data_IF_338756991949
#
_entry.id   IF_338756991949
#
_cell.length_a   1.000
_cell.length_b   1.000
_cell.length_c   1.000
_cell.angle_alpha   90.00
_cell.angle_beta   90.00
_cell.angle_gamma   90.00
#
_symmetry.space_group_name_H-M   'P 1'
#
loop_
_entity.id
_entity.type
_entity.pdbx_description
1 polymer ?
#
# COMPACT_ATOMS: atom_id res chain seq x y z
N UNK A 1 -62.70 14.92 40.91
CA UNK A 1 -61.41 15.06 41.16
C UNK A 1 -60.72 14.27 40.79
N UNK A 2 -60.90 13.04 39.78
CA UNK A 2 -60.57 12.19 38.69
C UNK A 2 -59.59 13.11 37.78
N UNK A 3 -60.19 14.11 36.79
CA UNK A 3 -59.43 15.29 36.25
C UNK A 3 -58.31 15.85 36.53
N UNK A 4 -58.03 16.34 37.74
CA UNK A 4 -56.57 16.58 38.57
C UNK A 4 -55.78 15.51 38.13
N UNK A 5 -55.42 14.31 38.10
CA UNK A 5 -54.68 13.60 38.38
C UNK A 5 -54.34 13.04 36.85
N UNK A 6 -55.58 13.31 35.80
CA UNK A 6 -54.94 12.77 34.83
C UNK A 6 -54.04 13.86 34.41
N UNK A 7 -54.69 15.15 34.31
CA UNK A 7 -53.25 16.56 33.93
C UNK A 7 -52.03 16.01 34.64
N UNK A 8 -52.50 16.00 35.35
CA UNK A 8 -50.59 16.03 36.45
C UNK A 8 -49.74 14.62 35.94
N UNK A 9 -50.65 13.40 34.91
CA UNK A 9 -49.80 12.43 34.98
C UNK A 9 -49.55 12.59 33.42
N UNK A 10 -49.98 13.76 32.68
CA UNK A 10 -49.60 13.59 31.21
C UNK A 10 -48.57 14.93 31.31
N UNK A 11 -48.30 15.73 32.57
CA UNK A 11 -47.49 16.58 32.50
C UNK A 11 -46.23 15.82 32.90
N UNK A 12 -46.34 15.19 33.96
CA UNK A 12 -45.21 14.01 34.30
C UNK A 12 -44.85 13.13 33.57
N UNK A 13 -45.40 12.77 32.09
CA UNK A 13 -44.84 11.70 31.19
C UNK A 13 -44.09 12.98 30.33
N UNK A 14 -44.75 14.09 30.19
CA UNK A 14 -43.83 14.98 29.06
C UNK A 14 -42.30 15.67 29.91
N UNK A 15 -42.64 15.86 31.28
CA UNK A 15 -41.18 15.57 32.17
C UNK A 15 -40.46 14.68 32.09
N UNK A 16 -40.93 13.77 31.97
CA UNK A 16 -40.01 12.32 31.98
C UNK A 16 -39.78 12.13 30.75
N UNK A 17 -40.47 12.69 29.62
CA UNK A 17 -40.00 12.59 27.71
C UNK A 17 -39.37 13.64 27.64
N UNK A 18 -38.93 14.32 28.49
CA UNK A 18 -37.88 15.45 27.58
C UNK A 18 -37.41 14.96 26.83
N UNK A 19 -37.14 15.86 25.44
CA UNK A 19 -36.61 15.82 24.41
C UNK A 19 -35.27 15.23 24.95
N UNK A 20 -34.75 13.85 24.82
CA UNK A 20 -33.52 13.05 24.23
C UNK A 20 -32.87 14.09 23.85
N UNK A 21 -32.14 14.69 24.44
CA UNK A 21 -31.12 16.01 24.00
C UNK A 21 -30.31 15.06 23.16
N UNK A 22 -30.29 15.44 21.83
CA UNK A 22 -29.42 15.00 20.79
C UNK A 22 -28.11 15.48 20.47
N UNK A 23 -27.48 14.71 21.39
CA UNK A 23 -26.34 15.15 21.60
C UNK A 23 -25.12 14.36 19.99
N UNK A 24 -24.86 15.25 19.45
CA UNK A 24 -23.63 15.06 17.97
C UNK A 24 -22.86 15.18 19.09
N UNK A 25 -21.91 13.86 18.68
CA UNK A 25 -20.61 13.65 19.07
C UNK A 25 -19.38 14.34 18.79
N UNK A 26 -18.87 14.90 19.12
CA UNK A 26 -17.30 15.68 18.54
C UNK A 26 -16.40 14.71 19.07
N UNK A 27 -15.39 14.28 18.33
CA UNK A 27 -14.51 13.62 18.52
C UNK A 27 -12.73 14.21 17.56
N UNK A 28 -11.92 14.02 18.67
CA UNK A 28 -10.71 14.52 17.56
C UNK A 28 -9.67 13.37 16.81
N UNK A 29 -9.49 13.82 16.03
CA UNK A 29 -8.57 13.12 14.43
C UNK A 29 -7.39 12.35 15.88
N UNK A 30 -6.56 12.91 16.61
CA UNK A 30 -5.63 12.21 17.42
C UNK A 30 -6.79 10.72 17.99
N UNK A 31 -7.74 10.90 18.29
CA UNK A 31 -8.48 9.71 19.04
C UNK A 31 -8.75 9.25 18.40
N UNK A 32 -9.34 9.21 17.15
CA UNK A 32 -9.53 8.12 15.79
C UNK A 32 -8.49 7.37 15.37
N UNK A 33 -7.59 8.00 14.81
CA UNK A 33 -6.59 8.23 14.07
C UNK A 33 -5.18 7.70 14.63
N UNK A 34 -4.86 7.88 15.92
CA UNK A 34 -3.89 7.47 16.87
C UNK A 34 -3.06 5.99 16.42
N UNK A 35 -3.59 5.23 15.69
CA UNK A 35 -2.94 4.20 15.03
C UNK A 35 -2.00 4.51 13.86
N UNK A 36 -1.99 5.19 13.40
CA UNK A 36 -1.78 6.44 11.78
C UNK A 36 -0.76 6.93 12.41
N UNK A 37 -0.80 7.92 13.38
CA UNK A 37 -0.38 8.98 13.68
C UNK A 37 1.17 8.86 14.73
N UNK A 38 0.71 7.78 15.37
CA UNK A 38 1.84 7.38 16.70
C UNK A 38 3.49 6.61 15.35
N UNK A 39 3.79 7.54 15.84
CA UNK A 39 5.39 7.18 15.08
C UNK A 39 6.17 5.84 15.79
N UNK A 40 5.86 5.52 17.15
CA UNK A 40 6.26 4.54 17.13
C UNK A 40 5.72 3.33 17.17
N UNK A 41 4.34 3.21 16.85
CA UNK A 41 3.28 2.07 16.71
C UNK A 41 3.55 1.49 15.18
N UNK A 42 3.47 -0.08 14.86
CA UNK A 42 3.59 -0.55 13.80
C UNK A 42 2.68 -0.26 13.16
N UNK A 43 1.87 0.72 13.10
CA UNK A 43 0.64 0.92 11.74
C UNK A 43 0.79 2.44 11.85
N UNK A 44 1.63 3.44 11.80
CA UNK A 44 2.55 4.67 11.47
C UNK A 44 2.52 4.60 9.84
N UNK A 45 1.59 6.10 9.44
CA UNK A 45 1.55 5.74 8.08
C UNK A 45 2.87 6.79 7.73
N UNK A 46 3.90 6.74 6.53
CA UNK A 46 5.08 7.20 6.16
C UNK A 46 4.66 7.75 5.03
N UNK A 47 4.85 9.11 4.52
CA UNK A 47 4.94 9.73 3.32
C UNK A 47 6.37 9.44 2.79
N UNK A 48 7.23 8.70 1.53
CA UNK A 48 8.08 8.78 1.26
C UNK A 48 8.06 9.22 0.08
N UNK A 49 9.68 9.79 -0.58
CA UNK A 49 9.84 10.15 -1.42
C UNK A 49 10.84 9.50 -2.56
N UNK A 50 10.48 10.01 -3.96
CA UNK A 50 11.58 8.45 -4.53
C UNK A 50 12.86 9.55 -4.28
N UNK A 51 14.00 8.55 -3.98
CA UNK A 51 15.87 8.54 -3.90
C UNK A 51 16.49 7.74 -4.80
N UNK A 52 17.86 8.35 -5.00
CA UNK A 52 18.80 7.44 -5.60
C UNK A 52 19.33 6.52 -4.63
N UNK A 53 19.23 5.45 -5.01
CA UNK A 53 18.93 3.95 -4.81
C UNK A 53 20.51 3.96 -3.71
N UNK A 54 21.56 4.38 -3.94
CA UNK A 54 23.08 4.89 -3.14
C UNK A 54 23.77 5.58 -4.32
N UNK A 55 24.25 6.21 -3.78
CA UNK A 55 25.63 7.35 -4.35
C UNK A 55 27.18 6.89 -4.01
N UNK A 56 27.86 6.19 -4.75
CA UNK A 56 29.16 5.97 -5.21
C UNK A 56 30.12 6.53 -3.75
N UNK A 57 29.95 8.06 -3.45
CA UNK A 57 30.69 7.92 -2.40
C UNK A 57 30.26 7.44 -0.94
N UNK A 58 29.49 6.35 -0.83
CA UNK A 58 29.16 5.77 0.57
C UNK A 58 29.68 4.18 0.12
N UNK A 59 30.30 3.63 -1.03
CA UNK A 59 30.91 2.44 -1.34
C UNK A 59 31.97 2.50 -0.79
N UNK A 60 32.54 3.71 -1.21
CA UNK A 60 34.19 4.07 -0.55
C UNK A 60 34.46 4.27 0.82
N UNK A 61 32.94 4.36 1.60
CA UNK A 61 33.58 4.40 3.17
C UNK A 61 33.19 3.39 3.80
N UNK A 62 34.89 3.40 4.35
CA UNK A 62 34.91 1.99 5.32
C UNK A 62 34.28 1.89 6.42
N UNK A 63 33.63 2.66 6.83
CA UNK A 63 32.30 1.62 7.94
C UNK A 63 30.71 1.01 6.97
N UNK A 64 30.93 1.59 5.84
CA UNK A 64 29.80 1.07 4.61
C UNK A 64 30.15 -0.62 4.50
N UNK A 65 31.59 -0.24 4.43
CA UNK A 65 32.58 -1.60 3.48
C UNK A 65 32.41 -2.74 4.85
N UNK A 66 32.96 -2.10 6.09
CA UNK A 66 33.27 -2.99 7.22
C UNK A 66 31.72 -3.85 7.55
N UNK A 67 30.26 -2.73 7.94
CA UNK A 67 28.82 -3.63 8.05
C UNK A 67 28.92 -4.32 6.96
N UNK A 68 28.89 -3.83 5.53
CA UNK A 68 28.29 -4.93 4.50
C UNK A 68 29.30 -6.45 4.34
N UNK A 69 30.13 -6.43 4.67
CA UNK A 69 31.13 -7.48 4.83
C UNK A 69 30.87 -8.15 5.75
N UNK A 70 30.32 -7.96 7.11
CA UNK A 70 29.79 -8.12 7.99
C UNK A 70 28.12 -8.86 8.02
N UNK A 71 27.57 -8.17 7.35
CA UNK A 71 26.15 -8.75 6.89
C UNK A 71 26.16 -9.94 5.69
N UNK A 72 27.02 -9.29 4.89
CA UNK A 72 27.47 -10.99 3.75
C UNK A 72 27.66 -12.10 5.47
N UNK A 73 28.99 -11.97 5.65
CA UNK A 73 29.62 -12.88 6.38
C UNK A 73 28.24 -13.35 7.41
N UNK A 74 27.24 -13.01 8.03
CA UNK A 74 26.52 -13.22 9.06
C UNK A 74 25.25 -14.53 7.90
N UNK A 75 25.43 -13.95 7.14
CA UNK A 75 24.67 -14.61 5.80
C UNK A 75 24.98 -15.48 5.00
N UNK A 76 26.28 -15.68 4.84
CA UNK A 76 26.95 -16.12 3.63
C UNK A 76 26.19 -17.66 3.31
N UNK A 77 25.93 -18.67 4.06
CA UNK A 77 25.16 -19.76 3.61
C UNK A 77 24.12 -19.38 2.66
N UNK A 78 23.34 -18.45 3.05
CA UNK A 78 22.19 -18.50 2.40
C UNK A 78 22.62 -17.45 0.73
N UNK A 79 24.09 -16.89 0.28
CA UNK A 79 24.05 -16.16 -0.58
C UNK A 79 25.49 -16.79 -1.60
N UNK A 80 25.59 -18.58 -0.89
CA UNK A 80 27.08 -18.82 -1.63
C UNK A 80 27.11 -18.52 -3.34
N UNK A 81 25.74 -18.65 -3.93
CA UNK A 81 26.06 -18.89 -5.38
C UNK A 81 25.49 -17.36 -5.93
N UNK A 82 25.38 -16.51 -5.01
CA UNK A 82 25.80 -14.79 -5.33
C UNK A 82 27.23 -14.50 -4.76
N UNK A 83 28.03 -15.57 -4.55
CA UNK A 83 29.44 -14.71 -3.50
C UNK A 83 29.89 -13.88 -4.78
N UNK A 84 29.82 -14.76 -5.64
CA UNK A 84 30.79 -13.79 -7.19
C UNK A 84 30.41 -12.70 -7.54
N UNK A 85 29.06 -12.18 -7.68
CA UNK A 85 28.53 -10.96 -7.78
C UNK A 85 29.08 -9.77 -7.26
N UNK A 86 29.33 -10.16 -5.91
CA UNK A 86 30.42 -9.18 -5.04
C UNK A 86 31.57 -9.26 -4.86
N UNK A 87 32.14 -10.26 -4.49
CA UNK A 87 33.44 -11.32 -4.44
C UNK A 87 34.46 -11.85 -5.49
N UNK A 88 35.74 -11.68 -5.26
CA UNK A 88 36.38 -12.62 -6.22
C UNK A 88 36.74 -13.88 -5.79
N UNK A 89 36.87 -15.02 -6.50
CA UNK A 89 37.20 -16.22 -5.76
C UNK A 89 38.79 -16.12 -4.85
N UNK A 90 39.55 -15.07 -5.61
CA UNK A 90 41.05 -14.86 -4.50
C UNK A 90 40.53 -13.95 -2.73
N UNK A 91 38.99 -13.79 -2.82
CA UNK A 91 38.91 -12.87 -1.73
C UNK A 91 37.89 -14.02 -0.23
N UNK A 92 37.75 -15.22 -0.99
CA UNK A 92 37.19 -16.16 0.15
C UNK A 92 37.99 -16.53 1.77
N UNK A 93 39.18 -15.96 1.22
CA UNK A 93 40.15 -16.33 2.76
C UNK A 93 40.19 -15.02 3.57
N UNK A 94 40.10 -13.88 2.75
CA UNK A 94 40.46 -12.37 3.55
C UNK A 94 39.11 -11.29 3.03
N UNK A 95 38.10 -11.68 3.43
CA UNK A 95 36.90 -10.55 2.93
C UNK A 95 37.17 -9.43 4.62
N UNK A 96 38.51 -9.10 4.62
CA UNK A 96 38.13 -7.91 5.47
C UNK A 96 38.15 -6.63 4.90
N UNK A 97 38.29 -5.94 3.80
CA UNK A 97 38.13 -5.11 3.18
C UNK A 97 37.94 -5.40 1.57
N UNK A 98 37.42 -4.34 1.24
CA UNK A 98 36.63 -4.31 -0.17
C UNK A 98 37.73 -4.92 -1.30
N UNK A 99 37.71 -5.24 -1.73
CA UNK A 99 39.03 -5.34 -3.33
C UNK A 99 38.49 -4.16 -4.34
N UNK A 100 39.28 -4.14 -5.15
CA UNK A 100 38.77 -3.19 -6.05
C UNK A 100 37.75 -3.52 -7.29
N UNK A 101 37.94 -4.79 -7.26
CA UNK A 101 36.81 -5.07 -7.91
C UNK A 101 35.59 -5.55 -7.29
N UNK A 102 35.35 -5.93 -5.99
CA UNK A 102 33.94 -5.60 -5.25
C UNK A 102 33.71 -4.23 -5.22
N UNK A 103 34.68 -2.79 -4.80
CA UNK A 103 34.31 -1.84 -5.01
C UNK A 103 34.03 -0.85 -6.89
N UNK A 104 34.18 -2.14 -7.95
CA UNK A 104 33.95 -1.55 -9.09
C UNK A 104 32.65 -2.38 -9.20
N UNK A 105 32.03 -3.59 -9.03
CA UNK A 105 31.07 -4.13 -9.42
C UNK A 105 30.17 -3.56 -8.74
N UNK A 106 30.19 -2.92 -7.25
CA UNK A 106 28.65 -2.58 -6.46
C UNK A 106 28.63 -1.15 -7.30
N UNK A 107 29.95 -0.51 -7.52
CA UNK A 107 29.33 0.91 -8.25
C UNK A 107 28.59 0.76 -8.95
N UNK A 108 29.14 -0.33 -9.91
CA UNK A 108 28.36 -0.58 -11.20
C UNK A 108 26.97 -1.07 -11.35
N UNK A 109 26.60 -1.69 -10.21
CA UNK A 109 25.32 -1.93 -9.78
C UNK A 109 24.42 -0.92 -9.09
N UNK A 110 24.79 0.07 -8.34
CA UNK A 110 23.96 1.16 -7.81
C UNK A 110 23.91 2.11 -9.15
N UNK A 111 24.97 2.52 -10.03
CA UNK A 111 24.42 3.23 -11.36
C UNK A 111 23.73 2.83 -12.02
N UNK A 112 23.71 1.60 -12.08
CA UNK A 112 22.53 0.77 -13.32
C UNK A 112 20.95 1.20 -12.59
N UNK A 113 21.01 0.77 -11.31
CA UNK A 113 19.75 0.50 -10.31
C UNK A 113 19.35 2.15 -10.83
N UNK A 114 20.17 2.84 -10.26
CA UNK A 114 19.56 4.66 -10.70
C UNK A 114 19.11 4.92 -12.09
N UNK A 115 19.36 4.47 -12.88
CA UNK A 115 19.96 5.26 -14.47
C UNK A 115 19.14 4.17 -15.35
N UNK A 116 19.70 2.96 -15.58
CA UNK A 116 19.22 2.02 -16.52
C UNK A 116 18.97 0.63 -15.75
N UNK A 117 17.36 0.10 -15.41
CA UNK A 117 17.03 -0.74 -14.92
C UNK A 117 17.21 -2.00 -15.91
N UNK A 118 17.28 -1.97 -17.77
CA UNK A 118 17.55 -3.05 -18.20
C UNK A 118 19.05 -3.29 -18.06
N UNK A 119 20.27 -2.33 -17.98
CA UNK A 119 21.45 -2.50 -18.14
C UNK A 119 21.72 -2.90 -16.66
N UNK A 120 21.06 -3.09 -15.68
CA UNK A 120 21.25 -3.65 -14.32
C UNK A 120 20.68 -4.99 -14.53
N UNK A 121 20.02 -5.26 -15.14
CA UNK A 121 19.10 -6.96 -15.23
C UNK A 121 20.38 -7.47 -16.30
N UNK A 122 20.73 -7.19 -17.16
CA UNK A 122 21.74 -7.64 -18.10
C UNK A 122 23.26 -7.95 -17.49
N UNK A 123 23.33 -6.84 -16.57
CA UNK A 123 24.82 -6.92 -15.69
C UNK A 123 24.79 -8.16 -14.72
N UNK A 124 23.45 -8.23 -14.02
CA UNK A 124 23.12 -9.72 -13.39
C UNK A 124 23.32 -11.14 -13.96
N UNK A 125 22.34 -10.89 -15.47
CA UNK A 125 22.71 -12.32 -16.27
C UNK A 125 24.57 -12.66 -16.54
N UNK A 126 25.21 -12.03 -16.74
CA UNK A 126 26.52 -12.07 -17.18
C UNK A 126 26.89 -11.82 -15.38
N UNK A 127 26.74 -11.81 -14.80
CA UNK A 127 27.69 -11.56 -13.53
C UNK A 127 28.01 -13.70 -13.24
N UNK A 128 28.43 -13.60 -12.98
CA UNK A 128 29.39 -14.80 -12.23
C UNK A 128 28.54 -15.66 -11.62
N UNK A 129 27.18 -15.17 -11.53
CA UNK A 129 26.05 -16.01 -10.97
C UNK A 129 25.91 -17.35 -10.77
N UNK A 130 26.44 -18.49 -9.60
CA UNK A 130 25.51 -20.23 -10.08
C UNK A 130 23.97 -20.15 -10.08
N UNK A 131 23.50 -19.56 -11.37
CA UNK A 131 21.90 -19.50 -11.13
C UNK A 131 21.62 -21.02 -11.21
N UNK A 132 22.37 -22.43 -11.77
CA UNK A 132 21.48 -23.24 -11.36
C UNK A 132 21.86 -24.05 -10.06
N UNK A 133 22.92 -23.61 -9.40
CA UNK A 133 22.67 -24.30 -7.69
C UNK A 133 21.67 -23.88 -7.19
N UNK A 134 21.71 -21.91 -7.32
CA UNK A 134 20.41 -21.47 -6.32
C UNK A 134 19.01 -21.93 -6.87
N UNK A 135 18.75 -22.21 -8.23
CA UNK A 135 17.60 -22.74 -8.35
C UNK A 135 17.34 -23.97 -8.11
N UNK A 136 18.76 -24.95 -7.70
CA UNK A 136 18.21 -26.00 -7.00
C UNK A 136 18.01 -25.94 -5.24
N UNK A 137 18.60 -25.35 -4.97
CA UNK A 137 18.90 -24.81 -3.47
C UNK A 137 17.25 -24.33 -3.25
N UNK A 138 16.65 -22.98 -4.03
CA UNK A 138 14.92 -23.11 -3.93
C UNK A 138 14.07 -23.81 -4.08
N UNK A 139 14.06 -24.47 -4.76
CA UNK A 139 13.52 -26.13 -4.61
C UNK A 139 13.52 -26.80 -4.36
N UNK A 140 14.85 -27.08 -3.02
CA UNK A 140 14.47 -27.95 -1.70
C UNK A 140 14.15 -27.03 -0.58
N UNK A 141 14.03 -26.04 -0.54
CA UNK A 141 13.50 -25.19 -0.10
C UNK A 141 11.84 -24.92 0.27
N UNK A 142 11.37 -24.23 1.19
CA UNK A 142 10.02 -24.11 1.78
C UNK A 142 9.89 -22.19 1.18
N UNK A 143 9.05 -21.94 1.11
CA UNK A 143 8.25 -21.02 -0.16
C UNK A 143 9.09 -19.29 1.05
N UNK A 144 8.94 -19.59 2.94
CA UNK A 144 9.62 -18.57 2.98
C UNK A 144 10.66 -18.38 3.34
N UNK A 145 11.55 -19.59 2.90
CA UNK A 145 12.93 -19.60 3.26
C UNK A 145 13.37 -19.38 1.79
N UNK A 146 13.05 -19.27 0.70
CA UNK A 146 13.07 -18.38 -0.66
C UNK A 146 13.07 -16.89 -0.46
N UNK A 147 11.88 -17.15 0.09
CA UNK A 147 11.17 -15.36 0.29
C UNK A 147 12.64 -14.17 0.99
N UNK A 148 13.12 -14.96 2.43
CA UNK A 148 14.14 -14.56 3.38
C UNK A 148 15.88 -14.72 2.60
N UNK A 149 15.23 -15.16 1.57
CA UNK A 149 16.94 -15.16 1.35
C UNK A 149 16.87 -14.12 -0.12
N UNK A 150 15.99 -14.01 -0.57
CA UNK A 150 16.02 -12.88 -1.41
C UNK A 150 15.48 -11.44 -1.20
N UNK A 151 14.90 -11.46 -0.11
CA UNK A 151 14.62 -10.25 0.77
C UNK A 151 16.31 -10.01 1.59
N UNK A 152 16.25 -10.49 2.20
CA UNK A 152 18.12 -10.68 2.49
C UNK A 152 19.11 -10.18 1.49
N UNK A 153 18.78 -10.75 0.64
CA UNK A 153 20.22 -10.18 -0.57
C UNK A 153 19.49 -8.67 -0.67
N UNK A 154 18.53 -8.24 -0.85
CA UNK A 154 17.77 -6.83 -1.19
C UNK A 154 18.17 -5.80 -0.20
N UNK A 155 18.36 -6.55 1.43
CA UNK A 155 18.72 -5.99 2.41
C UNK A 155 20.25 -5.91 2.48
N UNK A 156 20.76 -6.80 1.86
CA UNK A 156 22.16 -6.92 1.86
C UNK A 156 23.32 -5.65 0.41
N UNK A 157 22.32 -5.30 -0.71
CA UNK A 157 22.67 -4.51 -1.39
C UNK A 157 21.93 -2.86 -0.89
N UNK A 158 20.90 -2.87 0.03
CA UNK A 158 20.66 -1.91 0.26
C UNK A 158 21.86 -0.95 1.74
N UNK A 159 22.44 -1.98 2.43
CA UNK A 159 23.13 -2.19 3.85
C UNK A 159 23.23 -0.36 4.65
N UNK A 160 21.85 -0.12 4.73
CA UNK A 160 21.60 1.21 5.45
C UNK A 160 21.42 0.86 7.07
N UNK A 161 22.17 1.32 7.61
CA UNK A 161 22.03 0.79 9.38
C UNK A 161 20.45 1.70 9.63
N UNK A 162 20.48 3.14 9.09
CA UNK A 162 19.09 3.56 9.64
C UNK A 162 17.57 3.37 9.39
N UNK A 163 17.18 2.84 9.69
CA UNK A 163 16.14 2.15 9.62
C UNK A 163 14.88 3.04 8.03
N UNK A 164 14.73 3.91 8.78
CA UNK A 164 13.73 5.13 8.09
C UNK A 164 14.49 5.34 6.57
N UNK A 165 15.94 5.43 6.79
CA UNK A 165 16.70 5.62 5.76
C UNK A 165 16.50 4.76 4.49
N UNK A 166 16.39 3.09 4.96
CA UNK A 166 16.83 1.69 4.69
C UNK A 166 15.41 1.60 3.83
N UNK A 167 14.35 2.01 4.59
CA UNK A 167 12.77 1.51 4.14
C UNK A 167 12.28 2.85 2.94
N UNK A 168 13.14 3.83 2.63
CA UNK A 168 12.98 4.70 1.91
C UNK A 168 13.42 4.32 0.57
N UNK A 169 14.78 3.77 0.55
CA UNK A 169 16.03 3.15 -0.69
C UNK A 169 15.30 1.94 -0.98
N UNK A 170 14.37 0.84 0.03
CA UNK A 170 13.99 -0.04 -0.35
C UNK A 170 12.68 0.00 -1.34
N UNK A 171 12.16 1.06 -0.57
CA UNK A 171 10.74 1.71 -1.49
C UNK A 171 11.03 2.02 -2.80
N UNK A 172 12.57 2.54 -2.96
CA UNK A 172 12.54 3.33 -4.13
C UNK A 172 12.89 2.11 -5.43
N UNK A 173 14.00 1.29 -4.51
CA UNK A 173 14.18 -0.18 -5.40
C UNK A 173 13.11 -0.67 -5.76
N UNK A 174 12.23 -1.22 -5.16
CA UNK A 174 11.26 -2.03 -5.45
C UNK A 174 10.01 -1.32 -6.72
N UNK A 175 9.75 0.16 -6.63
CA UNK A 175 9.24 1.00 -7.37
C UNK A 175 9.78 0.68 -8.82
N UNK A 176 11.24 1.18 -8.95
CA UNK A 176 11.93 0.39 -10.21
C UNK A 176 12.10 -0.76 -10.29
N UNK A 177 12.16 -1.66 -9.70
CA UNK A 177 11.60 -3.01 -10.30
C UNK A 177 9.95 -3.62 -10.81
N UNK A 178 9.17 -2.96 -9.99
CA UNK A 178 7.62 -2.43 -10.37
C UNK A 178 7.66 -2.67 -11.89
N UNK A 179 8.29 -1.21 -11.95
CA UNK A 179 8.13 -0.11 -13.12
C UNK A 179 9.04 -1.54 -14.54
N UNK A 180 10.31 -2.25 -14.24
CA UNK A 180 10.40 -3.18 -14.97
C UNK A 180 9.78 -4.27 -15.52
N UNK A 181 9.41 -5.09 -14.35
CA UNK A 181 8.63 -6.15 -14.50
C UNK A 181 7.41 -6.22 -15.04
N UNK A 182 6.75 -4.77 -14.98
CA UNK A 182 5.13 -4.84 -15.30
C UNK A 182 5.15 -3.28 -16.34
N UNK A 183 6.03 -2.50 -17.24
CA UNK A 183 5.76 -1.60 -17.45
C UNK A 183 6.24 -2.13 -18.87
N UNK A 184 4.96 -1.20 -19.72
CA UNK A 184 4.93 -1.51 -21.35
C UNK A 184 6.23 -1.64 -21.79
N UNK A 185 7.12 -0.67 -21.41
CA UNK A 185 8.45 -0.48 -22.04
C UNK A 185 9.67 -1.59 -21.95
N UNK A 186 9.33 -2.47 -20.48
CA UNK A 186 10.41 -3.53 -20.21
C UNK A 186 9.85 -4.78 -20.19
N UNK A 187 8.52 -5.22 -20.27
CA UNK A 187 7.87 -6.05 -19.79
C UNK A 187 8.47 -7.28 -20.96
N UNK A 188 8.40 -7.17 -21.83
CA UNK A 188 9.30 -8.46 -22.87
C UNK A 188 10.41 -8.89 -22.33
N UNK A 189 11.51 -7.95 -22.11
CA UNK A 189 12.67 -8.33 -21.07
C UNK A 189 12.39 -8.96 -19.85
N UNK A 190 11.79 -8.80 -19.39
CA UNK A 190 11.01 -9.24 -17.72
C UNK A 190 10.58 -11.12 -18.42
N UNK A 191 9.79 -11.00 -19.32
CA UNK A 191 9.15 -12.35 -19.84
C UNK A 191 10.50 -13.20 -20.20
N UNK A 192 11.04 -12.63 -21.32
CA UNK A 192 12.27 -13.76 -21.30
C UNK A 192 13.04 -14.51 -19.85
N UNK A 193 13.23 -13.45 -19.27
CA UNK A 193 13.86 -13.66 -17.86
C UNK A 193 12.80 -14.98 -17.19
N UNK A 194 11.75 -14.42 -16.75
CA UNK A 194 10.59 -15.15 -16.22
C UNK A 194 10.03 -16.28 -17.26
N UNK A 195 10.54 -16.62 -18.74
CA UNK A 195 9.93 -17.75 -19.10
C UNK A 195 11.44 -18.91 -18.96
N UNK A 196 12.69 -18.48 -18.57
CA UNK A 196 13.17 -18.95 -18.40
C UNK A 196 14.22 -19.41 -17.21
N UNK A 197 14.38 -21.12 -16.96
CA UNK A 197 14.65 -21.11 -15.69
C UNK A 197 15.79 -21.15 -15.61
N UNK A 198 16.40 -20.99 -16.11
CA UNK A 198 18.46 -20.41 -15.71
C UNK A 198 18.30 -18.90 -15.07
N UNK A 199 17.83 -18.16 -15.40
CA UNK A 199 17.26 -16.93 -14.76
C UNK A 199 15.82 -16.60 -13.88
N UNK A 200 15.55 -17.80 -13.11
CA UNK A 200 14.85 -17.51 -12.64
C UNK A 200 14.80 -16.94 -10.81
N UNK A 201 16.28 -17.24 -10.57
CA UNK A 201 16.87 -16.07 -9.13
C UNK A 201 16.54 -15.00 -9.67
N UNK A 202 17.11 -14.15 -10.76
CA UNK A 202 16.71 -12.69 -11.09
C UNK A 202 15.03 -12.48 -11.05
N UNK A 203 14.49 -13.23 -11.40
CA UNK A 203 12.53 -12.77 -11.45
C UNK A 203 12.23 -13.01 -9.89
N UNK A 204 12.74 -13.94 -9.44
CA UNK A 204 12.64 -13.97 -7.41
C UNK A 204 12.94 -12.63 -6.85
N UNK A 205 14.30 -12.72 -7.31
CA UNK A 205 14.92 -11.11 -6.45
C UNK A 205 13.99 -10.05 -6.96
N UNK A 206 13.14 -9.44 -8.03
CA UNK A 206 12.72 -8.68 -8.94
C UNK A 206 11.00 -8.91 -7.87
N UNK A 207 10.83 -9.89 -7.85
CA UNK A 207 9.06 -10.34 -7.32
C UNK A 207 9.23 -9.99 -5.56
N UNK A 208 10.28 -10.75 -4.99
CA UNK A 208 10.14 -10.74 -3.71
C UNK A 208 10.53 -9.42 -3.13
N UNK A 209 11.13 -8.59 -3.83
CA UNK A 209 11.57 -6.97 -3.68
C UNK A 209 10.45 -6.51 -3.28
N UNK A 210 9.93 -6.52 -4.80
CA UNK A 210 8.49 -5.35 -4.55
C UNK A 210 7.53 -6.35 -3.98
N UNK A 211 7.45 -7.46 -3.63
CA UNK A 211 5.92 -7.95 -2.37
C UNK A 211 6.51 -7.58 -1.42
N UNK A 212 7.41 -7.99 -0.73
CA UNK A 212 7.58 -7.55 0.57
C UNK A 212 7.93 -6.21 1.13
N UNK A 213 8.08 -5.16 0.09
CA UNK A 213 8.35 -3.98 0.32
C UNK A 213 7.10 -3.31 0.13
N UNK A 214 5.97 -3.72 -0.83
CA UNK A 214 4.60 -2.45 -0.97
C UNK A 214 3.48 -3.38 -0.33
N UNK A 215 3.19 -4.49 -0.08
CA UNK A 215 2.23 -5.28 0.66
C UNK A 215 2.53 -5.92 2.04
N UNK A 216 4.10 -6.55 2.30
CA UNK A 216 4.12 -6.96 3.53
C UNK A 216 4.55 -5.63 4.34
N UNK A 217 5.56 -4.54 3.96
CA UNK A 217 6.11 -3.35 5.09
C UNK A 217 5.14 -2.48 4.49
N UNK A 218 5.05 -2.08 3.27
CA UNK A 218 4.77 -0.73 2.58
C UNK A 218 2.99 -0.57 2.66
N UNK A 219 2.66 -1.44 2.62
CA UNK A 219 0.51 -1.35 3.41
C UNK A 219 0.34 -0.22 3.81
N UNK A 220 1.15 0.60 4.49
CA UNK A 220 1.02 2.30 5.47
C UNK A 220 1.73 2.99 4.67
N UNK A 221 2.45 2.84 4.00
CA UNK A 221 3.28 3.77 3.29
C UNK A 221 2.40 4.38 1.65
N UNK A 222 2.86 5.65 1.87
CA UNK A 222 2.75 6.80 0.51
C UNK A 222 3.76 6.90 0.21
N UNK A 223 3.52 7.00 -1.43
CA UNK A 223 4.16 7.80 -2.62
C UNK A 223 3.97 8.78 -2.69
N UNK A 224 4.99 10.07 -2.63
CA UNK A 224 4.74 11.55 -2.45
C UNK A 224 4.29 11.94 -3.69
N UNK A 225 4.66 11.31 -4.96
CA UNK A 225 4.42 11.47 -6.41
C UNK A 225 3.12 11.47 -6.45
N UNK A 226 1.83 10.29 -5.96
CA UNK A 226 1.02 9.56 -6.08
C UNK A 226 0.14 10.41 -4.97
N UNK A 227 0.05 11.33 -3.95
CA UNK A 227 -0.50 12.58 -3.57
C UNK A 227 -0.42 13.54 -4.70
N UNK A 228 0.90 14.22 -4.61
CA UNK A 228 1.21 15.25 -5.50
C UNK A 228 0.69 15.66 -6.54
N UNK A 229 0.37 14.21 -7.62
CA UNK A 229 -0.35 13.91 -8.93
C UNK A 229 -1.71 14.16 -8.42
N UNK A 230 -2.35 13.49 -7.36
CA UNK A 230 -3.85 13.69 -7.25
C UNK A 230 -4.30 14.89 -6.63
N UNK A 231 -3.40 15.07 -5.80
CA UNK A 231 -3.49 16.78 -5.31
C UNK A 231 -3.57 17.76 -6.49
N UNK A 232 -2.66 17.99 -7.50
CA UNK A 232 -2.63 18.68 -8.36
C UNK A 232 -4.21 18.48 -9.35
N UNK A 233 -4.68 17.24 -9.96
CA UNK A 233 -5.99 16.77 -10.06
C UNK A 233 -6.90 17.05 -9.56
N UNK A 234 -7.01 17.63 -8.57
CA UNK A 234 -8.25 17.84 -7.52
C UNK A 234 -8.01 19.41 -7.19
N UNK A 235 -6.85 20.32 -7.64
CA UNK A 235 -7.06 21.82 -7.78
C UNK A 235 -8.60 22.08 -8.65
N UNK A 236 -8.99 21.28 -9.23
CA UNK A 236 -9.94 21.22 -10.25
C UNK A 236 -11.72 21.22 -9.11
N UNK A 237 -12.47 22.02 -9.12
CA UNK A 237 -13.42 21.63 -8.41
C UNK A 237 -14.71 20.62 -9.17
N UNK A 238 -14.49 20.13 -9.96
CA UNK A 238 -14.78 19.20 -10.42
C UNK A 238 -14.40 17.75 -10.24
N UNK A 239 -13.14 17.36 -10.07
CA UNK A 239 -12.34 16.33 -9.83
C UNK A 239 -12.29 15.90 -8.52
N UNK A 240 -12.74 14.45 -8.17
CA UNK A 240 -12.46 13.64 -6.80
C UNK A 240 -11.61 12.67 -7.05
N UNK A 241 -11.40 11.90 -5.66
CA UNK A 241 -10.84 10.70 -5.64
C UNK A 241 -11.69 9.74 -5.09
N UNK A 242 -11.80 8.68 -5.92
CA UNK A 242 -12.16 7.32 -5.54
C UNK A 242 -11.65 6.07 -5.05
N UNK A 243 -11.36 5.91 -3.64
CA UNK A 243 -10.20 5.05 -3.18
C UNK A 243 -10.83 3.67 -3.21
N UNK A 244 -10.26 2.88 -4.01
CA UNK A 244 -10.82 1.74 -3.80
C UNK A 244 -10.28 0.70 -2.39
N UNK A 245 -11.19 0.22 -1.77
CA UNK A 245 -10.77 -0.74 -0.17
C UNK A 245 -9.75 0.14 0.29
N UNK A 246 -9.75 1.57 0.42
CA UNK A 246 -9.25 2.56 0.83
C UNK A 246 -9.39 2.43 2.56
N UNK A 247 -10.53 1.55 2.99
CA UNK A 247 -10.59 1.81 4.85
C UNK A 247 -10.90 2.93 5.37
N UNK A 248 -10.27 3.54 5.87
CA UNK A 248 -10.23 4.96 6.66
C UNK A 248 -9.45 6.18 6.26
N UNK A 249 -8.24 5.21 5.29
CA UNK A 249 -6.64 5.47 4.97
C UNK A 249 -6.89 6.98 4.19
N UNK A 250 -7.43 8.11 5.01
CA UNK A 250 -7.96 9.13 4.29
C UNK A 250 -6.63 10.21 4.78
N UNK A 251 -6.26 10.17 6.17
CA UNK A 251 -6.08 11.20 6.52
C UNK A 251 -5.17 11.97 5.68
N UNK A 252 -3.57 11.33 4.74
CA UNK A 252 -2.45 11.79 4.20
C UNK A 252 -3.17 12.50 2.85
N UNK A 253 -4.32 11.76 2.34
CA UNK A 253 -4.90 13.01 1.76
C UNK A 253 -5.98 13.94 1.79
N UNK A 254 -6.49 14.09 2.92
CA UNK A 254 -6.40 15.26 3.66
C UNK A 254 -5.16 16.05 3.63
N UNK A 255 -4.21 15.53 4.53
CA UNK A 255 -3.18 16.96 4.83
C UNK A 255 -2.14 16.91 3.11
N UNK A 256 -2.46 16.57 2.36
CA UNK A 256 -2.38 16.90 1.10
C UNK A 256 -3.14 17.65 0.53
N UNK A 257 -4.56 18.53 1.10
CA UNK A 257 -5.57 18.86 0.23
C UNK A 257 -6.35 18.23 -0.47
N UNK A 258 -6.38 17.41 -0.73
CA UNK A 258 -7.34 16.39 -1.29
C UNK A 258 -8.52 16.16 -0.04
N UNK A 259 -9.69 16.78 -0.65
CA UNK A 259 -11.09 16.94 0.19
C UNK A 259 -12.15 16.76 -0.84
N UNK A 260 -12.29 15.99 -2.11
CA UNK A 260 -13.10 15.58 -2.24
C UNK A 260 -12.78 13.65 -2.91
N UNK A 261 -13.10 13.34 -1.58
CA UNK A 261 -12.65 11.71 -1.05
C UNK A 261 -14.34 10.71 -1.23
N UNK A 262 -14.29 9.79 -2.17
CA UNK A 262 -15.25 8.44 -2.06
C UNK A 262 -14.62 7.32 -1.34
N UNK A 263 -14.82 6.58 -0.73
CA UNK A 263 -14.12 5.17 -0.50
C UNK A 263 -15.25 4.34 -0.63
N UNK A 264 -14.75 2.84 -1.36
CA UNK A 264 -15.76 2.05 -1.73
C UNK A 264 -15.01 1.06 -0.97
N UNK A 265 -15.23 0.22 0.31
CA UNK A 265 -14.85 -0.39 0.72
C UNK A 265 -15.82 -1.55 1.53
N UNK A 266 -15.69 -2.62 2.32
CA UNK A 266 -16.68 -3.63 2.38
C UNK A 266 -16.34 -3.67 4.05
N UNK A 267 -15.21 -3.24 4.35
CA UNK A 267 -15.06 -2.72 5.84
C UNK A 267 -15.72 -3.77 6.69
N UNK A 268 -14.99 -5.05 6.94
CA UNK A 268 -15.13 -6.19 7.18
C UNK A 268 -14.87 -6.08 8.83
N UNK A 269 -15.73 -6.51 9.89
CA UNK A 269 -15.67 -6.40 10.60
C UNK A 269 -14.66 -7.70 11.90
N UNK A 270 -14.19 -8.63 11.05
CA UNK A 270 -13.55 -9.55 11.29
C UNK A 270 -11.99 -9.19 10.82
N UNK A 271 -11.53 -7.82 10.52
CA UNK A 271 -10.90 -7.19 10.54
C UNK A 271 -10.04 -5.78 10.79
N UNK A 272 -10.16 -5.65 12.10
CA UNK A 272 -10.86 -4.39 13.10
C UNK A 272 -8.92 -4.20 13.11
N UNK A 273 -7.87 -4.52 12.76
CA UNK A 273 -6.50 -4.47 13.25
C UNK A 273 -5.99 -3.64 11.47
N UNK A 274 -6.99 -3.45 10.63
CA UNK A 274 -6.81 -2.47 9.31
C UNK A 274 -7.08 -0.85 9.30
N UNK A 275 -8.49 -1.39 9.95
CA UNK A 275 -8.87 0.14 10.70
C UNK A 275 -8.51 1.16 11.92
N UNK A 276 -9.18 2.22 11.51
CA UNK A 276 -9.50 3.11 13.21
C UNK A 276 -9.67 2.50 14.12
N UNK A 277 -9.82 3.23 15.27
CA UNK A 277 -10.06 2.61 17.09
C UNK A 277 -11.47 2.70 16.59
N UNK A 278 -12.60 2.60 16.91
CA UNK A 278 -14.18 2.71 17.15
C UNK A 278 -14.91 2.81 15.27
N UNK A 279 -14.03 1.99 14.50
CA UNK A 279 -14.70 2.07 13.29
C UNK A 279 -16.23 2.38 12.38
N UNK A 280 -16.45 1.46 13.45
CA UNK A 280 -18.41 1.38 13.07
C UNK A 280 -18.83 2.96 13.98
N UNK A 281 -18.57 3.62 14.42
CA UNK A 281 -19.12 4.85 14.46
C UNK A 281 -18.49 5.92 13.83
N UNK A 282 -17.70 5.43 12.77
CA UNK A 282 -17.54 6.80 11.97
C UNK A 282 -18.26 6.22 10.13
N UNK A 283 -18.91 4.91 10.42
CA UNK A 283 -19.75 4.63 9.73
C UNK A 283 -20.91 4.59 10.08
N UNK A 284 -22.25 4.55 11.34
CA UNK A 284 -23.15 4.84 11.83
C UNK A 284 -22.74 5.02 13.38
N UNK A 285 -23.40 6.40 13.29
CA UNK A 285 -23.29 6.83 14.95
C UNK A 285 -23.82 5.93 15.82
N UNK A 286 -24.18 6.48 17.23
CA UNK A 286 -25.01 5.39 18.34
C UNK A 286 -25.92 6.01 18.41
N UNK A 287 -26.97 6.94 17.88
CA UNK A 287 -27.72 7.63 18.56
C UNK A 287 -28.90 7.33 17.23
N UNK A 288 -30.29 7.58 17.60
CA UNK A 288 -31.37 7.20 16.87
C UNK A 288 -30.99 7.47 15.62
N UNK A 289 -30.63 8.52 15.31
CA UNK A 289 -30.73 9.59 14.44
C UNK A 289 -29.61 8.95 13.73
N UNK A 290 -28.48 7.83 13.96
CA UNK A 290 -27.26 7.16 13.62
C UNK A 290 -25.96 8.23 13.39
N UNK A 291 -26.33 9.46 14.13
CA UNK A 291 -24.83 10.16 14.57
C UNK A 291 -25.28 11.41 13.47
N UNK A 292 -26.06 12.27 12.63
CA UNK A 292 -25.95 12.98 11.91
C UNK A 292 -25.38 14.27 13.16
N UNK A 293 -24.60 15.08 12.16
CA UNK A 293 -24.07 16.09 12.83
C UNK A 293 -22.67 15.89 13.76
N UNK A 294 -22.71 14.79 13.95
CA UNK A 294 -21.44 14.04 14.73
C UNK A 294 -20.23 14.92 13.98
N UNK A 295 -18.96 15.32 14.60
CA UNK A 295 -17.89 15.85 14.25
C UNK A 295 -16.32 15.26 14.51
N UNK A 296 -15.61 15.83 13.63
CA UNK A 296 -14.72 14.70 14.07
C UNK A 296 -13.94 16.41 13.71
N UNK A 297 -12.79 17.05 14.54
CA UNK A 297 -11.72 17.98 14.28
C UNK A 297 -10.35 17.58 14.11
N UNK A 298 -10.15 18.06 13.30
CA UNK A 298 -8.48 17.92 12.97
C UNK A 298 -7.78 19.60 12.18
N UNK A 299 -6.25 19.05 12.21
CA UNK A 299 -5.98 19.93 11.34
C UNK A 299 -4.92 19.43 10.34
N UNK A 300 -5.29 20.01 9.07
CA UNK A 300 -4.40 19.14 7.91
C UNK A 300 -4.79 20.00 6.65
N UNK A 301 -3.63 19.86 5.90
CA UNK A 301 -2.81 20.82 4.82
C UNK A 301 -3.32 22.54 5.36
N UNK A 302 -2.58 22.75 6.37
CA UNK A 302 -2.40 23.93 7.49
C UNK A 302 -3.59 24.50 7.51
N UNK A 303 -4.76 23.63 7.62
CA UNK A 303 -6.64 24.60 7.79
C UNK A 303 -6.49 23.44 9.41
N UNK A 304 -7.50 24.15 9.89
CA UNK A 304 -8.19 23.48 11.04
C UNK A 304 -9.72 23.04 10.37
N UNK A 305 -10.00 21.53 9.90
CA UNK A 305 -11.01 21.38 9.57
C UNK A 305 -11.97 21.13 10.50
N UNK A 306 -13.01 20.45 10.11
CA UNK A 306 -14.41 20.09 10.72
C UNK A 306 -14.91 18.51 9.67
N UNK A 307 -14.90 17.52 9.67
CA UNK A 307 -15.52 16.35 8.78
C UNK A 307 -17.06 16.78 10.13
N UNK A 308 -18.16 16.81 9.15
CA UNK A 308 -19.65 17.00 9.96
C UNK A 308 -20.10 16.16 9.12
N UNK A 309 -20.71 14.43 9.80
CA UNK A 309 -21.87 13.87 9.25
C UNK A 309 -22.84 14.25 8.99
N UNK A 310 -23.08 14.47 7.56
CA UNK A 310 -24.31 14.72 7.13
C UNK A 310 -25.47 13.83 6.61
N UNK A 311 -24.93 12.83 6.32
CA UNK A 311 -25.62 11.50 6.02
C UNK A 311 -25.55 10.11 6.02
N UNK A 312 -26.78 9.20 6.42
CA UNK A 312 -26.19 7.81 6.63
C UNK A 312 -27.76 7.22 6.20
N UNK A 313 -27.28 6.35 5.37
CA UNK A 313 -28.17 5.66 4.22
C UNK A 313 -27.72 4.34 4.24
N UNK A 314 -28.76 3.47 4.63
CA UNK A 314 -28.27 1.99 4.61
C UNK A 314 -29.45 1.78 3.88
N UNK A 315 -29.05 1.01 2.71
CA UNK A 315 -29.64 0.37 1.80
C UNK A 315 -29.90 -1.46 1.66
N UNK A 316 -29.16 -2.26 1.95
CA UNK A 316 -29.25 -3.46 1.72
C UNK A 316 -28.14 -4.03 2.41
N UNK A 317 -27.94 -5.71 2.91
CA UNK A 317 -26.98 -6.49 3.42
C UNK A 317 -26.41 -7.66 2.59
N UNK A 318 -24.98 -7.51 2.21
CA UNK A 318 -24.29 -8.37 2.23
C UNK A 318 -23.55 -9.35 2.80
N UNK A 319 -23.13 -10.68 1.77
CA UNK A 319 -22.29 -11.17 2.57
C UNK A 319 -21.03 -11.60 2.45
N UNK A 320 -20.08 -11.60 3.20
CA UNK A 320 -18.89 -11.90 3.11
C UNK A 320 -18.10 -13.42 4.21
N UNK A 321 -16.94 -13.89 3.51
CA UNK A 321 -16.49 -15.01 4.02
C UNK A 321 -15.50 -14.76 4.95
N UNK A 322 -15.75 -14.96 6.16
CA UNK A 322 -13.89 -14.96 6.68
C UNK A 322 -12.80 -15.68 6.69
N UNK A 323 -11.13 -15.25 7.06
CA UNK A 323 -10.57 -16.54 6.77
C UNK A 323 -10.70 -17.53 7.79
N UNK A 324 -11.53 -17.59 9.16
CA UNK A 324 -11.63 -18.67 9.32
C UNK A 324 -13.38 -19.72 8.94
N UNK A 325 -13.38 -19.17 7.88
CA UNK A 325 -14.18 -19.77 6.66
C UNK A 325 -15.75 -19.35 7.50
N UNK A 326 -16.17 -18.27 8.26
CA UNK A 326 -17.65 -18.12 8.74
C UNK A 326 -18.45 -17.11 7.76
N UNK A 327 -19.01 -17.14 6.95
CA UNK A 327 -19.64 -16.14 6.33
C UNK A 327 -20.83 -15.06 7.56
N UNK A 328 -20.39 -13.74 7.45
CA UNK A 328 -20.88 -12.84 7.97
C UNK A 328 -22.14 -12.20 7.16
N UNK A 329 -23.05 -11.75 7.64
CA UNK A 329 -23.64 -10.18 6.80
C UNK A 329 -23.01 -9.32 7.71
N UNK A 330 -23.35 -8.34 6.67
CA UNK A 330 -22.59 -6.57 6.50
C UNK A 330 -23.67 -5.78 5.98
N UNK A 331 -24.32 -4.59 6.59
CA UNK A 331 -24.98 -3.68 5.51
C UNK A 331 -24.21 -2.84 4.52
N UNK A 332 -24.47 -2.90 3.59
CA UNK A 332 -24.69 -1.93 2.40
C UNK A 332 -24.95 -0.77 3.46
N UNK A 333 -24.11 0.17 3.13
CA UNK A 333 -24.42 1.64 3.56
C UNK A 333 -23.97 2.85 2.96
N UNK A 334 -24.28 3.94 2.83
CA UNK A 334 -23.64 4.98 2.30
C UNK A 334 -23.56 6.17 3.22
N UNK A 335 -22.11 6.83 4.11
CA UNK A 335 -22.48 7.57 4.61
C UNK A 335 -21.06 9.07 4.27
N UNK A 336 -22.31 10.06 4.41
CA UNK A 336 -21.21 11.38 3.83
C UNK A 336 -20.88 12.21 5.13
N UNK A 337 -19.40 12.54 4.96
CA UNK A 337 -18.97 13.74 5.90
C UNK A 337 -18.98 14.92 5.24
N UNK A 338 -19.17 15.99 5.29
CA UNK A 338 -18.65 17.35 5.17
C UNK A 338 -17.51 17.80 5.44
N UNK A 339 -16.97 18.59 4.65
CA UNK A 339 -15.46 19.03 4.93
C UNK A 339 -15.35 20.54 5.23
N UNK A 340 -15.78 21.00 6.59
CA UNK A 340 -15.62 22.44 6.34
C UNK A 340 -14.48 23.17 7.07
N UNK A 341 -13.70 24.16 6.13
CA UNK A 341 -12.65 25.05 6.95
C UNK A 341 -13.70 25.77 8.28
N UNK A 342 -13.12 25.66 9.54
CA UNK A 342 -12.86 26.56 10.23
C UNK A 342 -12.80 28.12 10.49
N UNK A 343 -11.69 28.19 9.51
CA UNK A 343 -11.98 30.19 9.13
C UNK A 343 -12.93 30.25 8.55
N UNK A 344 -12.95 30.17 7.52
CA UNK A 344 -14.22 30.63 6.03
C UNK A 344 -15.68 29.82 6.89
N UNK A 345 -15.50 29.00 7.73
CA UNK A 345 -17.12 28.33 7.73
C UNK A 345 -17.99 27.83 6.29
N UNK A 346 -17.30 27.61 5.80
CA UNK A 346 -17.18 26.87 3.96
C UNK A 346 -16.98 25.70 4.04
N UNK A 347 -18.24 24.77 3.42
CA UNK A 347 -17.48 23.62 2.95
C UNK A 347 -16.82 23.33 2.04
N UNK A 348 -15.93 23.04 1.91
CA UNK A 348 -14.48 22.67 0.92
C UNK A 348 -14.34 21.27 -0.08
N UNK A 349 -14.70 20.76 0.89
CA UNK A 349 -15.30 19.38 -0.03
C UNK A 349 -16.22 18.66 1.14
N UNK A 350 -15.81 16.62 0.82
CA UNK A 350 -16.72 15.85 1.58
C UNK A 350 -15.49 14.82 1.48
N UNK A 351 -16.20 13.69 2.16
CA UNK A 351 -15.46 12.39 2.63
C UNK A 351 -17.01 11.54 2.73
N UNK A 352 -17.14 10.72 1.73
CA UNK A 352 -18.11 9.24 1.49
C UNK A 352 -17.30 7.78 1.82
N UNK A 353 -18.34 7.37 2.80
CA UNK A 353 -18.01 5.52 2.61
C UNK A 353 -19.05 4.93 2.44
N UNK A 354 -18.85 4.62 1.03
CA UNK A 354 -19.80 3.35 0.30
C UNK A 354 -19.50 2.06 0.70
N UNK A 355 -20.09 1.35 1.91
CA UNK A 355 -19.61 0.80 1.95
C UNK A 355 -20.42 -0.61 1.76
N UNK A 356 -19.36 -1.64 0.35
CA UNK A 356 -19.76 -2.62 -0.26
C UNK A 356 -18.08 -3.00 -0.96
N UNK A 357 -18.56 -4.18 -1.13
CA UNK A 357 -17.33 -4.53 -2.41
C UNK A 357 -17.69 -3.96 -3.78
N UNK A 358 -16.27 -3.48 -4.40
CA UNK A 358 -16.30 -3.21 -5.59
C UNK A 358 -16.34 -4.14 -6.89
N UNK A 359 -16.85 -3.51 -7.75
CA UNK A 359 -17.50 -3.77 -9.24
C UNK A 359 -16.58 -3.52 -10.27
N UNK A 360 -16.76 -4.50 -11.46
CA UNK A 360 -16.20 -4.16 -12.54
C UNK A 360 -16.57 -2.55 -13.46
N UNK A 361 -17.50 -2.04 -12.93
CA UNK A 361 -18.07 -0.61 -13.37
C UNK A 361 -17.95 0.68 -12.71
N UNK A 362 -16.99 -0.07 -10.87
CA UNK A 362 -16.18 1.12 -10.71
C UNK A 362 -14.76 1.65 -10.97
N UNK A 363 -14.09 1.20 -12.12
CA UNK A 363 -13.11 1.20 -12.78
C UNK A 363 -13.99 1.48 -14.47
N UNK A 364 -14.44 1.88 -14.19
CA UNK A 364 -15.45 2.65 -15.71
C UNK A 364 -15.02 4.26 -15.63
N UNK A 365 -15.20 5.01 -16.62
CA UNK A 365 -14.84 6.47 -16.54
C UNK A 365 -15.79 7.02 -16.35
N UNK A 366 -15.67 8.00 -15.42
CA UNK A 366 -16.44 9.17 -15.42
C UNK A 366 -15.47 10.08 -14.98
N UNK A 367 -16.39 11.61 -15.75
CA UNK A 367 -15.41 12.77 -15.60
C UNK A 367 -15.23 13.40 -14.17
N UNK A 368 -13.91 13.97 -13.63
CA UNK A 368 -13.91 14.12 -12.38
C UNK A 368 -13.41 12.66 -11.78
N UNK A 369 -13.44 11.98 -11.81
CA UNK A 369 -12.83 10.64 -11.48
C UNK A 369 -11.27 10.14 -11.34
N UNK A 370 -11.05 10.52 -10.14
CA UNK A 370 -9.09 9.83 -10.14
C UNK A 370 -9.48 8.63 -9.56
N UNK A 371 -9.23 7.53 -10.23
CA UNK A 371 -8.86 5.78 -9.25
C UNK A 371 -7.90 5.83 -8.31
N UNK A 372 -8.00 5.59 -6.93
CA UNK A 372 -6.99 5.41 -6.25
C UNK A 372 -7.00 3.92 -5.63
N UNK A 373 -5.96 2.81 -5.53
CA UNK A 373 -5.98 1.97 -5.00
C UNK A 373 -4.98 1.44 -3.87
N UNK A 374 -4.49 0.54 -2.78
CA UNK A 374 -3.63 0.22 -2.63
C UNK A 374 -2.81 -1.22 -3.50
N UNK A 375 -1.80 -1.03 -3.48
CA UNK A 375 -0.91 -1.83 -3.85
C UNK A 375 -1.19 -3.50 -3.72
N UNK A 376 -1.70 -3.92 -2.23
CA UNK A 376 -1.98 -5.21 -1.97
C UNK A 376 -3.66 -5.30 -2.46
N UNK A 377 -4.57 -4.61 -3.11
CA UNK A 377 -5.43 -4.42 -3.97
C UNK A 377 -5.40 -4.95 -5.35
N UNK A 378 -4.46 -4.31 -5.55
CA UNK A 378 -4.03 -4.10 -7.07
C UNK A 378 -3.65 -5.38 -7.10
N UNK A 379 -2.97 -6.19 -6.64
CA UNK A 379 -2.51 -7.75 -6.59
C UNK A 379 -3.57 -8.27 -6.85
N UNK A 380 -5.21 -7.98 -6.06
CA UNK A 380 -6.34 -8.95 -6.30
C UNK A 380 -7.17 -8.56 -7.30
N UNK A 381 -7.22 -7.52 -8.02
CA UNK A 381 -7.33 -6.68 -9.02
C UNK A 381 -7.04 -7.22 -10.34
N UNK A 382 -5.43 -8.48 -9.88
CA UNK A 382 -4.70 -8.62 -11.22
C UNK A 382 -4.44 -10.12 -11.28
N UNK A 383 -4.82 -10.58 -9.84
CA UNK A 383 -4.60 -12.31 -9.90
C UNK A 383 -5.49 -12.93 -10.34
N UNK A 384 -5.08 -14.11 -11.45
CA UNK A 384 -5.81 -14.53 -12.83
C UNK A 384 -6.76 -15.79 -11.56
N UNK A 385 -6.65 -16.29 -10.46
CA UNK A 385 -7.48 -17.36 -10.08
C UNK A 385 -8.50 -17.09 -9.23
N UNK A 386 -8.84 -18.09 -8.39
CA UNK A 386 -10.60 -17.66 -7.74
C UNK A 386 -10.43 -16.76 -6.26
N UNK A 387 -8.94 -16.17 -6.19
CA UNK A 387 -8.79 -14.87 -5.14
C UNK A 387 -8.86 -13.87 -5.64
N UNK A 388 -9.78 -13.35 -6.94
CA UNK A 388 -10.03 -11.91 -7.65
C UNK A 388 -11.02 -11.95 -7.56
N UNK A 389 -11.16 -10.46 -7.26
CA UNK A 389 -12.58 -9.87 -6.40
C UNK A 389 -13.48 -9.91 -7.86
N UNK A 390 -13.51 -10.92 -8.53
CA UNK A 390 -14.49 -10.89 -10.38
C UNK A 390 -14.28 -9.86 -10.99
N UNK A 391 -12.62 -9.02 -10.98
CA UNK A 391 -12.32 -7.94 -11.82
C UNK A 391 -11.32 -7.74 -12.95
N UNK A 392 -11.72 -7.66 -13.92
CA UNK A 392 -11.02 -8.26 -15.30
C UNK A 392 -10.05 -6.46 -15.81
N UNK A 393 -8.77 -6.86 -15.38
CA UNK A 393 -8.36 -5.47 -16.57
C UNK A 393 -8.27 -5.43 -17.68
N UNK A 394 -8.31 -6.68 -18.16
CA UNK A 394 -9.08 -6.21 -19.58
C UNK A 394 -9.74 -5.70 -20.36
N UNK A 395 -11.25 -5.25 -19.31
CA UNK A 395 -12.11 -4.92 -19.71
C UNK A 395 -12.19 -3.53 -19.18
N UNK A 396 -11.28 -2.54 -18.22
CA UNK A 396 -10.82 -1.44 -18.42
C UNK A 396 -11.23 -0.62 -19.38
N UNK A 397 -11.30 0.86 -19.67
CA UNK A 397 -11.07 1.68 -20.57
C UNK A 397 -9.23 1.87 -21.12
N UNK A 398 -9.45 2.34 -22.22
CA UNK A 398 -8.26 2.21 -22.87
C UNK A 398 -6.99 3.16 -22.00
N UNK A 399 -7.41 4.10 -21.85
CA UNK A 399 -7.11 5.27 -21.28
C UNK A 399 -7.34 5.82 -19.53
N UNK A 400 -8.14 4.40 -18.49
CA UNK A 400 -8.01 4.54 -17.85
C UNK A 400 -6.26 5.33 -16.99
N UNK A 401 -6.28 5.41 -15.82
CA UNK A 401 -5.02 6.37 -14.63
C UNK A 401 -5.60 5.69 -13.52
N UNK A 402 -5.00 4.39 -13.19
CA UNK A 402 -5.02 4.56 -11.61
C UNK A 402 -3.71 4.39 -11.10
N UNK A 403 -4.09 5.62 -9.73
CA UNK A 403 -3.01 5.71 -8.55
C UNK A 403 -3.03 4.34 -7.83
N UNK A 404 -2.11 4.31 -7.62
CA UNK A 404 -1.22 3.26 -6.15
C UNK A 404 -0.62 3.90 -5.48
N UNK A 405 -0.95 3.63 -4.08
CA UNK A 405 -0.60 4.62 -2.79
C UNK A 405 0.76 4.02 -3.10
N UNK A 406 1.20 3.27 -3.14
CA UNK A 406 2.74 2.79 -2.90
C UNK A 406 3.57 3.10 -4.08
N UNK A 407 3.07 3.30 -5.36
CA UNK A 407 3.74 3.80 -6.42
C UNK A 407 3.84 4.76 -6.81
N UNK A 408 5.08 5.45 -7.65
CA UNK A 408 5.62 6.51 -7.88
C UNK A 408 4.82 7.11 -9.01
N UNK A 409 4.72 6.18 -9.86
CA UNK A 409 4.22 6.49 -11.09
C UNK A 409 2.57 6.22 -11.41
N UNK A 410 1.45 6.46 -11.88
CA UNK A 410 0.02 5.84 -11.69
C UNK A 410 0.36 4.96 -12.72
N UNK A 411 -0.29 3.81 -12.97
CA UNK A 411 -0.69 2.42 -13.67
C UNK A 411 -1.34 2.77 -15.23
N UNK A 412 -1.80 2.27 -15.90
CA UNK A 412 -2.52 1.75 -17.35
C UNK A 412 -3.52 0.77 -17.12
N UNK A 413 -4.25 0.72 -18.12
CA UNK A 413 -4.85 -0.93 -18.56
C UNK A 413 -3.93 -1.82 -19.11
N UNK A 414 -2.64 -1.54 -20.07
CA UNK A 414 -1.52 -2.31 -20.35
C UNK A 414 -0.80 -3.15 -18.75
N UNK A 415 -0.24 -2.06 -18.19
CA UNK A 415 0.17 -2.49 -17.03
C UNK A 415 -0.06 -3.41 -15.82
N UNK A 416 -1.58 -3.29 -15.91
CA UNK A 416 -2.55 -3.88 -15.07
C UNK A 416 -3.04 -5.07 -16.21
N UNK A 417 -2.67 -5.30 -17.07
CA UNK A 417 -2.87 -6.35 -17.80
C UNK A 417 -1.88 -6.96 -17.82
N UNK A 418 -0.43 -6.65 -17.46
CA UNK A 418 0.88 -7.01 -18.00
C UNK A 418 0.98 -7.96 -16.51
N UNK A 419 0.58 -7.27 -15.48
CA UNK A 419 0.64 -7.78 -14.14
C UNK A 419 -0.20 -8.89 -13.86
N UNK A 420 -1.34 -9.34 -14.33
CA UNK A 420 -2.28 -10.17 -14.74
C UNK A 420 -1.67 -11.77 -15.31
N UNK A 421 -0.82 -11.22 -16.57
CA UNK A 421 -0.50 -12.21 -17.04
C UNK A 421 1.15 -12.68 -16.45
N UNK A 422 1.37 -11.84 -15.52
CA UNK A 422 2.85 -12.50 -15.31
C UNK A 422 2.80 -13.30 -13.88
N UNK A 423 1.39 -13.15 -13.46
CA UNK A 423 0.54 -14.23 -12.14
C UNK A 423 0.54 -15.67 -13.08
N UNK A 424 0.65 -16.20 -14.40
CA UNK A 424 0.63 -17.11 -15.11
C UNK A 424 1.70 -17.88 -15.89
N UNK A 425 2.82 -17.08 -15.67
CA UNK A 425 4.14 -17.34 -15.45
C UNK A 425 4.25 -18.76 -14.60
N UNK A 426 5.05 -19.83 -15.03
CA UNK A 426 5.14 -20.87 -14.44
C UNK A 426 6.37 -20.92 -13.33
N UNK A 427 5.50 -20.09 -11.88
CA UNK A 427 6.94 -19.41 -11.34
C UNK A 427 6.05 -20.15 -9.83
N UNK A 428 6.39 -20.81 -9.61
CA UNK A 428 5.93 -21.49 -7.92
C UNK A 428 5.79 -20.76 -6.61
N UNK A 429 6.64 -19.75 -7.20
CA UNK A 429 6.62 -18.24 -6.63
C UNK A 429 6.26 -17.19 -6.72
N UNK A 430 4.77 -17.07 -7.23
CA UNK A 430 3.44 -15.74 -7.53
C UNK A 430 3.46 -16.07 -6.29
N UNK A 431 2.98 -17.12 -5.68
CA UNK A 431 2.74 -17.01 -4.29
C UNK A 431 3.11 -16.41 -3.30
N UNK A 432 4.32 -15.63 -3.48
CA UNK A 432 4.98 -14.88 -2.67
C UNK A 432 4.71 -13.53 -2.12
N UNK A 433 3.67 -13.02 -3.18
CA UNK A 433 2.91 -11.46 -2.83
C UNK A 433 1.88 -12.07 -1.96
N UNK A 434 0.99 -13.25 -1.90
CA UNK A 434 -0.18 -13.57 -1.01
C UNK A 434 0.06 -14.23 0.28
N UNK A 435 1.15 -14.55 0.30
CA UNK A 435 1.48 -15.36 1.44
C UNK A 435 2.35 -14.50 2.78
N UNK A 436 1.91 -13.25 2.72
CA UNK A 436 2.11 -12.27 3.48
C UNK A 436 1.38 -12.63 5.14
N UNK A 437 1.54 -13.30 5.47
CA UNK A 437 0.60 -14.23 6.40
C UNK A 437 1.11 -13.36 8.07
#
# INVERSE_FOLDING_TARGET
>A
MIMLKFAQLVILISIIIGPKNMHAETKSHTELFNRWLNKEGAYFQTIFHDVPIIRKKQITNEKFQDRFIKNYKKKNARFDAFFKLFFNDKDNNHLAIFSPYTQQQLTTMYTLMNNDMPAFINFLKTAPINFEEQNQQDHKNDLTEVVHTYTSLTELIINEPQKATRETLTLALANRFFEYCFYPETINHFKEIASNHHYHPIAKLLYATIWNTFAGLGWKNWHYNTLDALQKKCQNPTEYVTYIAGGFDILQLLNHGIFRINVIDPILPSQPKYYIKGWEWLIKGDDDQNGINDEITLTANNKNLILKRVSYKQDDIFSAKTAAGKTIKIPKSITQWDIIDTQTQEKIGYVQFDRRFCTQQDFEQEPGKNLLVSFNELHFLTTAEDDNWGIDPSKFPKDITLFVKQLRNPITKKTACNMRKAEKFNLDFIRLGSCVT
#
